data_IF_312412953027
#
_entry.id   IF_312412953027
#
_cell.length_a   1.000
_cell.length_b   1.000
_cell.length_c   1.000
_cell.angle_alpha   90.00
_cell.angle_beta   90.00
_cell.angle_gamma   90.00
#
_symmetry.space_group_name_H-M   'P 1'
#
loop_
_entity.id
_entity.type
_entity.pdbx_description
1 polymer ?
#
# COMPACT_ATOMS: atom_id res chain seq x y z
N UNK A 1 -10.67 6.53 20.12
CA UNK A 1 -10.18 5.78 18.63
C UNK A 1 -10.71 6.57 17.70
N UNK A 2 -9.95 7.66 17.31
CA UNK A 2 -10.64 9.03 16.66
C UNK A 2 -9.39 9.62 15.63
N UNK A 3 -9.41 8.97 14.62
CA UNK A 3 -8.70 9.70 13.60
C UNK A 3 -9.39 9.62 11.64
N UNK A 4 -10.30 8.46 11.83
CA UNK A 4 -10.81 8.39 10.29
C UNK A 4 -12.34 7.94 10.34
N UNK A 5 -13.23 8.75 9.76
CA UNK A 5 -14.41 8.79 9.86
C UNK A 5 -15.07 7.48 9.34
N UNK A 6 -13.99 7.28 7.68
CA UNK A 6 -14.85 6.47 7.05
C UNK A 6 -13.59 5.06 6.23
N UNK A 7 -13.87 4.37 5.65
CA UNK A 7 -12.62 3.20 4.90
C UNK A 7 -11.95 4.27 4.03
N UNK A 8 -12.50 5.05 3.55
CA UNK A 8 -12.05 5.62 2.22
C UNK A 8 -10.58 6.71 2.77
N UNK A 9 -11.16 7.63 3.54
CA UNK A 9 -10.20 8.11 4.55
C UNK A 9 -8.82 7.16 4.55
N UNK A 10 -8.99 6.26 5.21
CA UNK A 10 -7.81 5.36 5.78
C UNK A 10 -7.24 4.95 4.73
N UNK A 11 -8.11 4.31 3.70
CA UNK A 11 -7.05 3.88 1.90
C UNK A 11 -6.36 4.69 1.59
N UNK A 12 -6.91 6.37 1.47
CA UNK A 12 -6.33 7.20 0.84
C UNK A 12 -5.00 7.56 2.00
N UNK A 13 -5.40 7.36 3.02
CA UNK A 13 -3.97 7.72 3.95
C UNK A 13 -2.62 6.58 3.69
N UNK A 14 -2.81 5.25 3.67
CA UNK A 14 -2.13 4.36 3.20
C UNK A 14 -1.38 4.22 1.82
N UNK A 15 -2.09 4.95 1.15
CA UNK A 15 -2.04 5.13 -0.50
C UNK A 15 -1.73 4.01 -1.37
N UNK A 16 -0.74 3.75 -2.38
CA UNK A 16 -0.23 2.80 -2.80
C UNK A 16 -1.57 2.19 -3.71
N UNK A 17 -2.25 3.36 -4.17
CA UNK A 17 -3.35 2.79 -4.96
C UNK A 17 -5.00 2.27 -4.79
N UNK A 18 -4.76 2.36 -3.39
CA UNK A 18 -5.59 1.54 -2.64
C UNK A 18 -7.33 2.33 -2.21
N UNK A 19 -7.31 3.48 -2.72
CA UNK A 19 -8.00 4.49 -2.98
C UNK A 19 -9.33 4.16 -4.01
N UNK A 20 -8.80 4.05 -4.53
CA UNK A 20 -9.54 3.35 -6.07
C UNK A 20 -10.54 1.96 -5.32
N UNK A 21 -10.12 1.41 -4.24
CA UNK A 21 -10.91 0.07 -3.88
C UNK A 21 -11.80 0.93 -2.72
N UNK A 22 -11.93 1.96 -1.98
CA UNK A 22 -13.03 2.53 -1.17
C UNK A 22 -14.01 1.95 -1.20
N UNK A 23 -14.84 2.08 -2.28
CA UNK A 23 -16.06 1.89 -2.54
C UNK A 23 -16.56 0.46 -2.38
N UNK A 24 -15.55 -0.58 -2.58
CA UNK A 24 -15.54 -2.26 -2.41
C UNK A 24 -15.53 -2.44 -0.47
N UNK A 25 -15.52 -1.27 0.39
CA UNK A 25 -15.96 -1.78 1.61
C UNK A 25 -17.13 -0.68 1.98
N UNK A 26 -17.54 -1.29 2.54
CA UNK A 26 -19.20 -1.10 2.85
C UNK A 26 -18.81 -0.02 4.38
N UNK A 27 -18.11 -0.47 5.46
CA UNK A 27 -17.91 0.31 6.89
C UNK A 27 -16.52 -0.16 7.04
N UNK A 28 -15.91 0.19 8.35
CA UNK A 28 -15.02 -0.06 9.31
C UNK A 28 -14.76 -1.57 9.95
N UNK A 29 -15.98 -1.91 10.05
CA UNK A 29 -16.20 -3.50 10.32
C UNK A 29 -15.67 -4.50 9.06
N UNK A 30 -16.14 -3.99 8.51
CA UNK A 30 -15.83 -5.19 6.98
C UNK A 30 -14.68 -4.77 6.67
N UNK A 31 -14.06 -3.52 6.64
CA UNK A 31 -12.56 -3.36 6.27
C UNK A 31 -11.66 -4.52 7.08
N UNK A 32 -11.91 -4.35 8.31
CA UNK A 32 -11.03 -5.03 9.53
C UNK A 32 -11.63 -6.57 9.28
N UNK A 33 -12.68 -6.96 9.10
CA UNK A 33 -12.76 -8.09 8.95
C UNK A 33 -12.70 -9.07 7.85
N UNK A 34 -12.84 -8.18 6.65
CA UNK A 34 -12.45 -9.05 5.72
C UNK A 34 -11.24 -9.87 4.96
N UNK A 35 -11.13 -10.65 4.61
CA UNK A 35 -10.65 -11.63 4.13
C UNK A 35 -9.35 -11.44 3.32
N UNK A 36 -8.04 -11.67 2.85
CA UNK A 36 -7.09 -11.78 1.25
C UNK A 36 -7.90 -12.57 0.34
N UNK A 37 -8.62 -13.76 0.81
CA UNK A 37 -9.41 -14.54 0.17
C UNK A 37 -10.76 -13.81 -0.82
N UNK A 38 -11.71 -13.27 0.44
CA UNK A 38 -12.84 -12.66 -0.34
C UNK A 38 -12.10 -11.11 -0.93
N UNK A 39 -11.53 -10.32 -0.75
CA UNK A 39 -10.55 -9.51 -1.04
C UNK A 39 -10.37 -9.81 -3.01
N UNK A 40 -10.23 -11.15 -3.10
CA UNK A 40 -9.90 -11.38 -4.04
C UNK A 40 -11.22 -11.65 -5.31
N UNK A 41 -11.22 -12.92 -4.09
CA UNK A 41 -13.02 -13.46 -5.09
C UNK A 41 -14.18 -12.35 -5.41
N UNK A 42 -14.37 -11.56 -4.43
CA UNK A 42 -15.86 -10.78 -4.57
C UNK A 42 -15.68 -9.41 -4.94
N UNK A 43 -14.07 -8.72 -4.42
CA UNK A 43 -13.88 -7.03 -4.85
C UNK A 43 -12.83 -7.09 -5.84
N UNK A 44 -12.04 -8.31 -6.29
CA UNK A 44 -11.37 -8.13 -7.69
C UNK A 44 -9.81 -7.44 -6.99
N UNK A 45 -9.78 -7.30 -5.83
CA UNK A 45 -8.32 -6.15 -5.45
C UNK A 45 -6.90 -7.21 -5.61
N UNK A 46 -6.08 -6.32 -6.49
CA UNK A 46 -4.94 -7.49 -6.67
C UNK A 46 -3.79 -7.27 -5.45
N UNK A 47 -2.67 -8.88 -5.56
CA UNK A 47 -2.27 -9.27 -4.32
C UNK A 47 -1.17 -8.01 -3.54
N UNK A 48 -0.92 -7.07 -3.97
CA UNK A 48 -0.15 -5.75 -3.64
C UNK A 48 -0.56 -5.27 -2.55
N UNK A 49 -1.81 -4.77 -3.47
CA UNK A 49 -3.24 -3.64 -2.21
C UNK A 49 -3.93 -4.53 -1.45
N UNK A 50 -4.18 -6.35 -1.91
CA UNK A 50 -4.62 -7.35 -0.36
C UNK A 50 -3.65 -6.56 0.57
N UNK A 51 -2.50 -7.43 0.67
CA UNK A 51 -1.08 -7.33 1.59
C UNK A 51 -1.03 -6.38 2.17
N UNK A 52 -1.16 -4.82 1.34
CA UNK A 52 -0.71 -3.72 2.10
C UNK A 52 -2.03 -3.09 2.81
N UNK A 53 -3.21 -3.46 3.01
CA UNK A 53 -4.24 -2.81 3.51
C UNK A 53 -4.28 -4.00 4.67
N UNK A 54 -4.19 -5.22 4.93
CA UNK A 54 -4.06 -6.32 6.21
C UNK A 54 -3.21 -6.17 6.68
N UNK A 55 -2.00 -5.67 5.99
CA UNK A 55 -0.71 -4.97 7.25
C UNK A 55 -0.74 -3.72 7.77
N UNK A 56 -2.10 -2.79 7.26
CA UNK A 56 -2.22 -1.50 8.26
C UNK A 56 -3.55 -2.08 8.66
N UNK A 57 -4.37 -2.13 8.35
CA UNK A 57 -5.37 -2.72 9.70
C UNK A 57 -4.94 -3.22 10.70
N UNK A 58 -4.01 -4.33 10.69
CA UNK A 58 -3.05 -4.72 11.38
C UNK A 58 -2.49 -3.97 12.26
N UNK A 59 -1.46 -3.11 11.82
CA UNK A 59 -0.87 -2.32 12.58
C UNK A 59 -1.77 -1.08 13.24
N UNK A 60 -2.80 -0.60 12.64
CA UNK A 60 -3.98 0.00 13.38
C UNK A 60 -5.07 -0.75 14.26
N UNK A 61 -5.14 -1.04 14.44
CA UNK A 61 -5.42 -2.50 15.46
C UNK A 61 -4.29 -2.38 16.71
N UNK A 62 -2.78 -2.57 16.19
CA UNK A 62 -1.73 -2.23 17.35
C UNK A 62 -1.60 -1.13 17.87
N UNK A 63 -2.57 -0.04 17.33
CA UNK A 63 -2.07 1.45 17.63
C UNK A 63 -1.34 2.07 17.21
N UNK A 64 -0.83 1.83 16.06
CA UNK A 64 0.20 2.59 14.89
C UNK A 64 -1.17 3.58 14.09
N UNK A 65 -0.84 4.58 13.94
CA UNK A 65 -1.19 5.40 13.35
C UNK A 65 -1.03 5.25 11.40
N UNK A 66 -2.34 5.43 10.42
CA UNK A 66 -1.59 5.29 9.85
C UNK A 66 -0.97 6.22 8.54
N UNK A 67 -0.26 5.86 7.61
CA UNK A 67 0.47 7.11 6.47
C UNK A 67 1.28 6.59 5.92
N UNK A 68 1.71 7.27 4.87
CA UNK A 68 2.05 6.89 3.49
C UNK A 68 3.46 6.17 3.59
N UNK A 69 4.46 5.18 3.87
CA UNK A 69 5.30 4.45 3.75
C UNK A 69 6.29 4.70 2.69
N UNK A 70 6.28 6.07 2.24
CA UNK A 70 7.38 6.48 1.44
C UNK A 70 8.24 5.11 1.08
N UNK A 71 8.62 5.17 -0.10
CA UNK A 71 9.78 4.28 -0.62
C UNK A 71 11.06 4.72 -0.69
N UNK A 72 12.44 5.04 -0.09
CA UNK A 72 13.36 5.40 -0.48
C UNK A 72 13.90 6.23 -1.61
N UNK A 73 13.98 6.78 -2.40
CA UNK A 73 14.23 7.37 -3.58
C UNK A 73 15.74 6.93 -3.90
N UNK A 74 16.20 6.75 -3.02
CA UNK A 74 17.94 6.54 -2.84
C UNK A 74 18.82 5.35 -3.72
N UNK A 75 17.71 4.41 -4.14
CA UNK A 75 18.51 3.05 -4.19
C UNK A 75 17.76 2.25 -5.35
N UNK A 76 17.16 3.16 -6.35
CA UNK A 76 16.22 2.49 -7.57
C UNK A 76 17.17 2.76 -8.60
N UNK A 77 19.03 3.04 -9.17
CA UNK A 77 19.29 3.55 -10.04
C UNK A 77 18.65 1.95 -10.79
N UNK A 78 17.83 2.71 -12.37
CA UNK A 78 17.38 2.04 -13.39
C UNK A 78 18.45 1.11 -13.60
N UNK A 79 18.36 0.14 -14.28
CA UNK A 79 19.49 -1.25 -15.11
C UNK A 79 20.07 -0.41 -15.79
N UNK A 80 19.65 0.38 -17.05
CA UNK A 80 20.35 1.37 -17.52
C UNK A 80 20.88 2.48 -17.34
N UNK A 81 20.88 2.94 -16.12
CA UNK A 81 22.11 3.59 -15.36
C UNK A 81 23.00 3.01 -14.71
N UNK A 82 22.72 2.45 -14.43
CA UNK A 82 23.79 0.84 -14.09
C UNK A 82 24.75 0.99 -14.53
N UNK A 83 24.27 0.16 -15.70
CA UNK A 83 24.59 -0.15 -17.20
C UNK A 83 25.46 1.13 -17.50
N UNK A 84 24.83 2.61 -17.63
CA UNK A 84 25.57 3.44 -18.13
C UNK A 84 26.86 3.85 -17.49
N UNK A 85 26.33 3.85 -15.85
CA UNK A 85 28.04 3.99 -14.99
C UNK A 85 29.18 3.28 -15.00
N UNK A 86 28.49 2.17 -14.84
CA UNK A 86 29.81 0.61 -15.12
C UNK A 86 30.44 1.51 -16.78
N UNK A 87 29.89 1.62 -17.58
CA UNK A 87 30.31 1.71 -19.11
C UNK A 87 31.23 2.73 -19.13
N UNK A 88 30.96 3.85 -18.16
CA UNK A 88 31.86 5.62 -17.91
C UNK A 88 32.76 4.86 -17.21
N UNK A 89 32.72 4.33 -16.31
CA UNK A 89 34.33 3.73 -15.38
C UNK A 89 35.10 2.79 -16.51
N UNK A 90 34.79 2.32 -17.51
CA UNK A 90 36.05 1.68 -18.33
C UNK A 90 36.85 2.13 -19.09
N UNK A 91 36.30 3.32 -19.46
CA UNK A 91 36.78 4.55 -20.38
C UNK A 91 37.59 5.41 -19.49
N UNK A 92 37.89 5.56 -18.43
CA UNK A 92 39.05 6.38 -17.45
C UNK A 92 39.97 4.92 -17.24
#
# INVERSE_FOLDING_TARGET
MGQFDNPETFLKTIGRGCEKFAEKFKDWDHLFRVSSAAMKSDMGIGPKQRKWILMWTNKFRLGINPYLIQTSKKHTMKRSERLARAKRRRHD
#
